data_IF_652634742146
#
_entry.id   IF_652634742146
#
_cell.length_a   1.000
_cell.length_b   1.000
_cell.length_c   1.000
_cell.angle_alpha   90.00
_cell.angle_beta   90.00
_cell.angle_gamma   90.00
#
_symmetry.space_group_name_H-M   'P 1'
#
loop_
_entity.id
_entity.type
_entity.pdbx_description
1 polymer ?
#
# COMPACT_ATOMS: atom_id res chain seq x y z
N UNK A 1 -12.29 12.29 12.12
CA UNK A 1 -12.71 11.99 10.86
C UNK A 1 -14.16 10.84 11.20
N UNK A 2 -14.84 10.89 10.39
CA UNK A 2 -16.18 9.66 10.40
C UNK A 2 -15.69 8.47 9.58
N UNK A 3 -16.33 7.12 9.69
CA UNK A 3 -16.22 6.06 9.36
C UNK A 3 -16.34 6.31 8.14
N UNK A 4 -17.21 6.45 7.67
CA UNK A 4 -17.52 6.56 5.75
C UNK A 4 -16.12 7.48 5.14
N UNK A 5 -16.06 8.05 5.94
CA UNK A 5 -14.40 9.10 5.16
C UNK A 5 -13.26 8.30 4.73
N UNK A 6 -13.29 7.86 6.23
CA UNK A 6 -11.89 6.53 6.53
C UNK A 6 -12.37 5.43 5.57
N UNK A 7 -12.93 5.20 5.58
CA UNK A 7 -13.21 3.43 4.41
C UNK A 7 -12.97 4.34 2.77
N UNK A 8 -13.63 5.92 2.72
CA UNK A 8 -12.73 5.90 1.19
C UNK A 8 -11.59 6.32 1.04
N UNK A 9 -10.74 6.77 2.22
CA UNK A 9 -9.91 7.30 1.63
C UNK A 9 -8.18 6.08 1.94
N UNK A 10 -9.04 4.96 2.71
CA UNK A 10 -8.54 3.20 2.72
C UNK A 10 -8.72 2.77 0.70
N UNK A 11 -9.88 3.22 0.45
CA UNK A 11 -10.75 2.73 -0.71
C UNK A 11 -9.00 3.43 -1.99
N UNK A 12 -9.20 4.48 -1.51
CA UNK A 12 -8.25 5.48 -2.76
C UNK A 12 -7.13 4.99 -2.57
N UNK A 13 -6.40 5.05 -1.81
CA UNK A 13 -5.05 4.79 -1.31
C UNK A 13 -4.89 3.25 -1.76
N UNK A 14 -5.90 2.21 -1.58
CA UNK A 14 -5.94 0.69 -2.14
C UNK A 14 -5.79 0.88 -3.83
N UNK A 15 -6.59 2.22 -4.54
CA UNK A 15 -6.69 1.78 -5.82
C UNK A 15 -5.62 3.06 -6.38
N UNK A 16 -4.51 3.19 -5.37
CA UNK A 16 -3.39 3.41 -5.69
C UNK A 16 -2.53 4.87 -5.81
N UNK A 17 -3.97 5.65 -5.47
CA UNK A 17 -3.62 7.15 -5.29
C UNK A 17 -2.67 7.42 -4.00
N UNK A 18 -2.26 8.45 -4.15
CA UNK A 18 -0.68 8.83 -2.95
C UNK A 18 -1.83 9.73 -2.35
N UNK A 19 -1.07 8.94 -0.76
CA UNK A 19 -1.84 10.26 0.41
C UNK A 19 -1.66 11.44 0.36
N UNK A 20 -0.81 11.76 -0.28
CA UNK A 20 -0.65 13.08 -0.33
C UNK A 20 -1.97 14.19 -1.53
N UNK A 21 -2.33 12.78 -2.40
CA UNK A 21 -3.19 13.74 -3.04
C UNK A 21 -4.31 13.04 -2.90
N UNK A 22 -4.56 12.01 -1.92
CA UNK A 22 -6.02 12.22 -1.20
C UNK A 22 -6.25 13.03 -0.27
N UNK A 23 -5.29 13.49 0.48
CA UNK A 23 -5.36 15.30 1.25
C UNK A 23 -6.03 16.06 0.37
N UNK A 24 -4.87 16.26 -0.72
CA UNK A 24 -4.95 17.53 -1.12
C UNK A 24 -6.10 17.42 -1.70
N UNK A 25 -6.96 16.67 -2.60
CA UNK A 25 -7.92 16.39 -3.74
C UNK A 25 -8.93 15.78 -3.16
N UNK A 26 -8.92 15.34 -2.15
CA UNK A 26 -10.42 14.50 -1.62
C UNK A 26 -10.84 14.93 -0.24
N UNK A 27 -10.21 15.25 0.82
CA UNK A 27 -10.26 15.75 1.30
C UNK A 27 -9.37 16.81 2.41
N UNK A 28 -9.25 17.53 1.62
CA UNK A 28 -8.78 18.93 2.10
C UNK A 28 -8.78 19.55 3.55
N UNK A 29 -10.04 19.15 4.25
CA UNK A 29 -10.87 19.70 5.23
C UNK A 29 -9.80 19.11 6.45
N UNK A 30 -9.59 17.99 6.13
CA UNK A 30 -9.05 17.26 7.18
C UNK A 30 -7.52 17.63 7.46
N UNK A 31 -6.65 17.40 8.39
CA UNK A 31 -5.44 17.44 8.76
C UNK A 31 -4.50 16.50 8.39
N UNK A 32 -3.85 16.61 7.26
CA UNK A 32 -2.69 15.94 6.67
C UNK A 32 -2.38 14.63 7.68
N UNK A 33 -1.47 14.19 8.43
CA UNK A 33 -1.65 13.65 9.76
C UNK A 33 -2.53 12.52 9.99
N UNK A 34 -4.27 13.28 10.32
CA UNK A 34 -5.14 12.12 10.13
C UNK A 34 -5.52 11.47 9.11
N UNK A 35 -5.21 11.67 7.74
CA UNK A 35 -5.66 11.16 6.55
C UNK A 35 -4.36 9.85 6.50
N UNK A 36 -3.30 10.10 6.97
CA UNK A 36 -2.08 9.40 6.91
C UNK A 36 -2.14 8.55 7.75
N UNK A 37 -2.76 8.89 9.08
CA UNK A 37 -3.21 7.69 10.24
C UNK A 37 -4.03 6.72 9.87
N UNK A 38 -5.02 7.31 9.43
CA UNK A 38 -5.97 6.34 8.88
C UNK A 38 -5.62 5.12 7.73
N UNK A 39 -5.12 6.13 6.56
CA UNK A 39 -4.28 5.19 5.49
C UNK A 39 -3.30 3.92 5.90
N UNK A 40 -2.82 4.37 6.83
CA UNK A 40 -1.40 3.51 6.93
C UNK A 40 -1.62 2.77 8.00
N UNK A 41 -2.57 3.08 8.84
CA UNK A 41 -3.13 2.07 9.92
C UNK A 41 -3.80 1.21 9.89
N UNK A 42 -5.00 0.99 8.47
CA UNK A 42 -5.47 0.14 7.29
C UNK A 42 -4.35 -0.76 6.44
N UNK A 43 -2.74 -0.32 7.06
CA UNK A 43 -2.14 -1.34 6.29
C UNK A 43 -2.15 -0.72 4.56
N UNK A 44 -2.65 0.58 4.19
CA UNK A 44 -2.55 1.00 2.81
C UNK A 44 -1.11 1.48 2.75
N UNK A 45 -0.48 0.83 1.75
CA UNK A 45 0.85 1.73 1.39
C UNK A 45 1.00 1.80 -0.11
N UNK A 46 2.31 2.70 -0.43
CA UNK A 46 1.92 2.97 -2.14
C UNK A 46 3.23 1.90 -2.10
N UNK A 47 3.22 1.59 -3.94
CA UNK A 47 4.18 0.14 -3.94
C UNK A 47 5.57 1.30 -3.85
N UNK A 48 5.75 2.57 -4.31
CA UNK A 48 7.39 3.05 -4.29
C UNK A 48 7.66 3.01 -2.40
N UNK A 49 6.75 2.90 -1.73
CA UNK A 49 6.76 3.19 -0.38
C UNK A 49 6.63 1.69 -0.02
N UNK A 50 6.33 1.00 -0.15
CA UNK A 50 6.75 -0.73 -0.09
C UNK A 50 8.43 -1.35 -1.27
N UNK A 51 8.29 -0.83 -2.02
CA UNK A 51 9.99 -0.98 -2.51
C UNK A 51 10.25 -0.41 -1.37
N UNK A 52 10.87 0.88 -1.25
CA UNK A 52 11.75 1.64 -0.54
C UNK A 52 11.73 0.85 1.26
N UNK A 53 10.89 0.12 1.70
CA UNK A 53 10.54 -0.77 2.71
C UNK A 53 11.35 -1.98 2.55
N UNK A 54 11.43 -2.95 1.36
CA UNK A 54 12.34 -3.62 0.98
C UNK A 54 13.72 -3.34 0.67
N UNK A 55 14.19 -2.68 0.01
CA UNK A 55 15.83 -1.64 -0.14
C UNK A 55 15.78 -1.70 1.37
N UNK A 56 15.44 -1.37 1.78
CA UNK A 56 16.10 -0.68 3.65
C UNK A 56 16.34 -1.83 4.49
N UNK A 57 15.37 -3.17 4.42
CA UNK A 57 15.20 -4.36 4.65
C UNK A 57 16.56 -5.21 4.10
N UNK A 58 16.50 -4.98 2.92
CA UNK A 58 17.89 -5.75 1.91
C UNK A 58 18.83 -5.43 2.25
N UNK A 59 19.09 -3.76 2.83
CA UNK A 59 20.33 -3.03 3.04
C UNK A 59 20.91 -3.60 4.23
N UNK A 60 19.81 -3.81 5.40
CA UNK A 60 20.44 -4.48 6.91
C UNK A 60 20.63 -5.53 7.06
N UNK A 61 20.19 -6.66 6.10
CA UNK A 61 20.37 -7.89 5.81
C UNK A 61 21.61 -8.36 5.32
N UNK A 62 22.10 -7.14 4.75
CA UNK A 62 23.72 -7.79 3.51
C UNK A 62 24.73 -7.15 5.09
N UNK A 63 23.94 -6.53 6.20
CA UNK A 63 25.25 -6.35 7.37
C UNK A 63 24.95 -6.85 8.27
N UNK A 64 23.37 -8.17 8.55
CA UNK A 64 23.01 -8.67 9.78
C UNK A 64 23.87 -10.19 9.99
N UNK A 65 24.54 -10.07 11.06
CA UNK A 65 25.46 -11.26 11.48
C UNK A 65 25.34 -12.70 12.03
N UNK A 66 23.94 -12.32 12.49
CA UNK A 66 22.80 -13.19 13.22
C UNK A 66 22.02 -14.22 12.62
N UNK A 67 22.23 -15.35 12.54
CA UNK A 67 21.16 -15.99 11.88
C UNK A 67 19.87 -15.34 12.35
N UNK A 68 19.63 -15.21 13.33
CA UNK A 68 17.89 -15.33 13.60
C UNK A 68 17.35 -13.76 13.22
N UNK A 69 18.57 -12.48 12.98
CA UNK A 69 17.94 -11.27 12.77
C UNK A 69 18.02 -11.44 11.11
N UNK A 70 18.72 -12.55 10.65
CA UNK A 70 18.78 -12.68 8.97
C UNK A 70 17.14 -13.48 8.97
N UNK A 71 16.78 -14.09 9.59
CA UNK A 71 15.49 -14.65 9.21
C UNK A 71 14.24 -13.99 9.21
N UNK A 72 14.40 -13.03 10.28
CA UNK A 72 13.26 -12.06 10.37
C UNK A 72 13.19 -11.01 9.08
N UNK A 73 14.60 -10.62 8.67
CA UNK A 73 14.61 -9.88 7.91
C UNK A 73 13.90 -10.45 6.40
N UNK A 74 14.23 -11.94 6.52
CA UNK A 74 13.73 -12.39 5.10
C UNK A 74 12.47 -12.22 5.17
N UNK A 75 12.16 -12.86 5.89
CA UNK A 75 10.20 -13.44 6.44
C UNK A 75 9.55 -11.82 6.28
N UNK A 76 10.13 -10.61 6.49
CA UNK A 76 9.81 -9.10 6.85
C UNK A 76 9.93 -8.69 4.64
N UNK A 77 10.73 -9.31 4.45
CA UNK A 77 11.29 -9.01 2.75
C UNK A 77 9.64 -9.88 2.49
N UNK A 78 9.79 -10.84 2.70
CA UNK A 78 8.83 -11.82 1.28
C UNK A 78 7.10 -11.44 2.15
N UNK A 79 7.06 -11.06 3.28
CA UNK A 79 5.50 -10.47 3.25
C UNK A 79 5.22 -8.89 2.56
N UNK A 80 5.98 -8.15 2.53
CA UNK A 80 6.36 -6.89 1.81
C UNK A 80 6.12 -7.25 0.38
N UNK A 81 6.75 -8.02 -0.57
CA UNK A 81 6.71 -8.67 -2.02
C UNK A 81 5.51 -9.38 -1.76
N UNK A 82 5.07 -9.91 -0.87
CA UNK A 82 3.47 -10.71 -1.05
C UNK A 82 2.37 -9.81 -1.30
N UNK A 83 2.45 -8.79 -0.59
CA UNK A 83 1.69 -7.38 -0.54
C UNK A 83 1.93 -6.67 -1.84
N UNK A 84 2.48 -6.74 -2.21
CA UNK A 84 2.74 -6.30 -3.88
C UNK A 84 2.35 -6.90 -4.80
N UNK A 85 2.49 -8.27 -4.75
CA UNK A 85 1.98 -9.41 -5.61
C UNK A 85 0.14 -9.30 -5.87
N UNK A 86 0.11 -9.11 -4.44
CA UNK A 86 -1.81 -9.00 -3.62
C UNK A 86 -2.56 -8.04 -4.77
N UNK A 87 -1.54 -6.93 -4.16
CA UNK A 87 -2.06 -5.24 -4.91
C UNK A 87 -2.12 -5.15 -6.88
N UNK A 88 -0.81 -6.36 -7.53
CA UNK A 88 -1.18 -6.05 -8.73
C UNK A 88 -2.27 -7.15 -9.16
N UNK A 89 -2.27 -8.25 -8.33
CA UNK A 89 -3.61 -9.43 -9.02
C UNK A 89 -4.95 -8.61 -8.87
N UNK A 90 -4.96 -8.05 -7.52
CA UNK A 90 -6.26 -7.33 -7.40
C UNK A 90 -6.97 -6.27 -8.56
N UNK A 91 -5.29 -5.48 -9.00
CA UNK A 91 -5.44 -4.19 -9.52
C UNK A 91 -5.74 -4.83 -11.16
N UNK A 92 -5.44 -6.02 -11.78
CA UNK A 92 -5.37 -6.66 -12.99
C UNK A 92 -6.70 -7.62 -13.00
N UNK A 93 -7.51 -7.71 -12.20
CA UNK A 93 -8.72 -8.44 -11.74
C UNK A 93 -9.42 -7.43 -12.40
N UNK A 94 -9.33 -6.23 -11.64
CA UNK A 94 -10.44 -4.87 -11.98
C UNK A 94 -10.06 -4.04 -13.29
N UNK A 95 -8.59 -4.69 -14.33
CA UNK A 95 -9.27 -4.15 -15.65
C UNK A 95 -9.33 -5.53 -16.64
N UNK A 96 -9.68 -6.62 -15.89
CA UNK A 96 -10.36 -7.53 -16.29
C UNK A 96 -12.04 -7.09 -16.81
N UNK A 97 -12.42 -6.92 -15.40
CA UNK A 97 -13.95 -6.50 -15.15
C UNK A 97 -14.37 -5.22 -16.39
N UNK A 98 -13.55 -4.41 -15.66
CA UNK A 98 -13.39 -2.83 -17.01
C UNK A 98 -13.56 -3.53 -18.83
N UNK A 99 -12.56 -4.19 -18.99
CA UNK A 99 -12.44 -4.92 -20.49
C UNK A 99 -14.22 -6.01 -20.44
N UNK A 100 -14.39 -6.51 -19.30
CA UNK A 100 -15.46 -7.41 -19.82
C UNK A 100 -16.88 -6.39 -19.93
N UNK A 101 -16.94 -5.29 -19.16
CA UNK A 101 -18.34 -4.52 -19.38
C UNK A 101 -17.94 -3.68 -20.85
N UNK A 102 -16.38 -3.21 -21.31
CA UNK A 102 -16.32 -2.18 -22.11
C UNK A 102 -16.70 -3.21 -23.41
N UNK A 103 -16.08 -4.53 -23.62
CA UNK A 103 -15.94 -5.11 -25.18
C UNK A 103 -17.46 -6.08 -25.11
N UNK A 104 -18.21 -6.57 -23.68
CA UNK A 104 -19.76 -6.86 -23.76
C UNK A 104 -21.09 -5.93 -23.63
N UNK A 105 -20.72 -4.49 -23.88
CA UNK A 105 -21.86 -3.40 -23.91
C UNK A 105 -21.88 -3.15 -24.70
#
# INVERSE_FOLDING_TARGET
>A
MNKKDADVMVRLAREGKHISKIWAEDFPEYDYWEVYTEVYGAGERSSVGVKRMITARLNKLSSANKQKDREELIEEINELIFHLYSRYKDSQQKLNDIRSIINNG
#
